data_IF_267616424630
#
_entry.id   IF_267616424630
#
_cell.length_a   1.000
_cell.length_b   1.000
_cell.length_c   1.000
_cell.angle_alpha   90.00
_cell.angle_beta   90.00
_cell.angle_gamma   90.00
#
_symmetry.space_group_name_H-M   'P 1'
#
loop_
_entity.id
_entity.type
_entity.pdbx_description
1 polymer ?
#
# COMPACT_ATOMS: atom_id res chain seq x y z
N UNK A 1 -17.95 30.54 -3.35
CA UNK A 1 -18.58 29.22 -3.09
C UNK A 1 -18.69 28.73 -4.30
N UNK A 2 -18.06 27.71 -5.10
CA UNK A 2 -18.09 27.33 -6.53
C UNK A 2 -19.53 26.49 -6.58
N UNK A 3 -20.50 26.46 -5.43
CA UNK A 3 -21.59 25.19 -5.34
C UNK A 3 -22.64 25.86 -6.28
N UNK A 4 -23.16 25.66 -7.87
CA UNK A 4 -24.00 26.38 -8.35
C UNK A 4 -23.28 26.26 -9.81
N UNK A 5 -21.97 26.80 -9.75
CA UNK A 5 -21.75 26.81 -10.92
C UNK A 5 -21.57 25.73 -11.74
N UNK A 6 -21.25 26.14 -13.33
CA UNK A 6 -20.80 25.08 -14.23
C UNK A 6 -19.23 25.29 -15.13
N UNK A 7 -18.88 23.93 -15.81
CA UNK A 7 -17.56 23.91 -16.01
C UNK A 7 -17.92 22.44 -17.22
N UNK A 8 -16.99 22.71 -18.68
CA UNK A 8 -17.05 22.12 -18.80
C UNK A 8 -16.20 21.05 -19.28
N UNK A 9 -16.33 19.72 -19.16
CA UNK A 9 -15.57 18.37 -19.27
C UNK A 9 -14.97 18.02 -20.60
N UNK A 10 -14.20 18.40 -20.85
CA UNK A 10 -13.79 17.95 -22.52
C UNK A 10 -15.06 17.92 -23.31
N UNK A 11 -15.21 16.40 -23.84
CA UNK A 11 -15.98 15.99 -24.88
C UNK A 11 -17.67 15.61 -24.02
N UNK A 12 -17.54 15.40 -23.02
CA UNK A 12 -18.77 14.56 -22.03
C UNK A 12 -19.43 16.39 -21.87
N UNK A 13 -19.91 17.37 -21.51
CA UNK A 13 -20.46 18.53 -21.85
C UNK A 13 -20.24 18.98 -20.65
N UNK A 14 -21.46 19.93 -20.14
CA UNK A 14 -21.32 20.90 -19.15
C UNK A 14 -21.58 20.36 -17.86
N UNK A 15 -20.89 20.52 -16.83
CA UNK A 15 -21.51 19.31 -15.25
C UNK A 15 -21.92 21.10 -14.45
N UNK A 16 -22.78 20.98 -13.91
CA UNK A 16 -23.10 21.63 -12.40
C UNK A 16 -22.40 21.34 -11.39
N UNK A 17 -21.63 22.15 -10.58
CA UNK A 17 -21.31 21.60 -9.03
C UNK A 17 -22.23 21.82 -7.82
N UNK A 18 -22.25 20.74 -7.37
CA UNK A 18 -23.52 20.46 -6.53
C UNK A 18 -22.82 20.40 -5.06
N UNK A 19 -21.44 20.43 -4.92
CA UNK A 19 -21.18 20.43 -3.63
C UNK A 19 -19.54 20.71 -3.61
N UNK A 20 -18.72 20.44 -2.82
CA UNK A 20 -17.50 20.54 -2.09
C UNK A 20 -17.05 19.89 -0.77
N UNK A 21 -16.29 19.00 -1.43
CA UNK A 21 -16.04 18.21 -0.45
C UNK A 21 -14.57 18.61 0.12
N UNK A 22 -14.44 18.99 1.78
CA UNK A 22 -13.22 19.59 1.78
C UNK A 22 -12.23 18.55 2.32
N UNK A 23 -11.37 18.96 1.72
CA UNK A 23 -10.16 18.14 2.02
C UNK A 23 -9.35 17.92 3.65
N UNK A 24 -9.41 16.78 4.26
CA UNK A 24 -9.40 16.62 5.70
C UNK A 24 -7.63 16.49 5.81
N UNK A 25 -7.38 16.20 4.86
CA UNK A 25 -5.93 16.17 5.01
C UNK A 25 -5.51 14.62 5.13
N UNK A 26 -6.43 13.45 5.35
CA UNK A 26 -6.43 12.18 4.89
C UNK A 26 -6.13 11.23 4.11
N UNK A 27 -5.10 10.49 4.29
CA UNK A 27 -4.43 9.76 3.05
C UNK A 27 -5.53 8.75 2.59
N UNK A 28 -5.71 8.56 1.20
CA UNK A 28 -6.51 7.33 0.51
C UNK A 28 -6.07 6.89 -0.56
N UNK A 29 -6.59 5.84 -0.92
CA UNK A 29 -5.80 5.09 -1.90
C UNK A 29 -6.83 5.38 -3.04
N UNK A 30 -8.09 6.03 -3.05
CA UNK A 30 -8.96 7.07 -3.87
C UNK A 30 -8.17 8.36 -3.38
N UNK A 31 -7.29 8.38 -5.07
CA UNK A 31 -7.34 10.33 -4.99
C UNK A 31 -7.97 10.19 -6.35
N UNK A 32 -8.71 11.79 -6.37
CA UNK A 32 -9.46 12.08 -7.22
C UNK A 32 -9.78 13.59 -6.92
N UNK A 33 -10.04 14.54 -7.98
CA UNK A 33 -9.84 15.65 -8.14
C UNK A 33 -11.48 16.46 -7.82
N UNK A 34 -12.40 15.44 -8.46
CA UNK A 34 -13.61 15.75 -8.88
C UNK A 34 -14.54 14.56 -8.64
N UNK A 35 -15.72 14.01 -7.81
CA UNK A 35 -16.42 13.12 -8.10
C UNK A 35 -17.84 13.69 -8.89
N UNK A 36 -18.25 12.33 -9.65
CA UNK A 36 -19.31 12.41 -10.32
C UNK A 36 -20.41 11.64 -9.95
N UNK A 37 -21.94 12.24 -10.28
CA UNK A 37 -22.80 10.93 -9.50
C UNK A 37 -23.26 10.02 -10.60
N UNK A 38 -23.22 8.81 -10.71
CA UNK A 38 -23.24 7.07 -11.10
C UNK A 38 -24.71 7.69 -11.62
N UNK A 39 -26.00 8.85 -11.27
CA UNK A 39 -27.02 9.09 -12.90
C UNK A 39 -26.19 9.81 -13.86
N UNK A 40 -24.99 10.39 -13.77
CA UNK A 40 -24.96 10.89 -14.80
C UNK A 40 -24.25 10.38 -15.25
N UNK A 41 -23.08 9.03 -14.96
CA UNK A 41 -22.87 8.14 -16.30
C UNK A 41 -23.91 7.07 -16.49
N UNK A 42 -25.08 6.92 -16.04
CA UNK A 42 -26.49 6.50 -16.91
C UNK A 42 -26.71 7.50 -18.48
N UNK A 43 -26.70 8.82 -17.89
CA UNK A 43 -27.10 9.94 -18.88
C UNK A 43 -25.93 9.74 -19.67
N UNK A 44 -25.44 10.02 -19.49
CA UNK A 44 -24.14 10.35 -20.98
C UNK A 44 -23.68 8.79 -21.59
N UNK A 45 -24.40 7.91 -21.07
CA UNK A 45 -24.37 6.39 -21.52
C UNK A 45 -25.79 6.44 -22.89
N UNK A 46 -26.64 7.02 -22.41
CA UNK A 46 -27.90 7.16 -23.37
C UNK A 46 -27.49 8.26 -24.16
N UNK A 47 -27.13 9.19 -23.98
CA UNK A 47 -26.35 10.34 -25.02
C UNK A 47 -25.21 9.87 -25.87
N UNK A 48 -24.88 8.28 -25.84
CA UNK A 48 -23.73 8.00 -26.91
C UNK A 48 -22.59 8.81 -26.47
N UNK A 49 -22.73 9.55 -25.37
CA UNK A 49 -21.09 10.51 -25.10
C UNK A 49 -20.17 9.32 -24.36
N UNK A 50 -20.51 8.36 -23.63
CA UNK A 50 -19.68 7.21 -22.86
C UNK A 50 -20.26 5.86 -23.61
N UNK A 51 -19.73 5.01 -23.82
CA UNK A 51 -20.14 3.62 -23.75
C UNK A 51 -20.37 3.17 -22.92
N UNK A 52 -21.36 2.19 -23.14
CA UNK A 52 -22.37 1.61 -22.13
C UNK A 52 -21.09 0.41 -22.10
N UNK A 53 -21.39 0.52 -20.49
CA UNK A 53 -20.01 -0.61 -19.19
C UNK A 53 -20.97 -0.59 -18.08
N UNK A 54 -22.06 -0.08 -18.05
CA UNK A 54 -22.94 -0.36 -16.54
C UNK A 54 -23.23 -2.01 -16.71
N UNK A 55 -23.61 -2.25 -17.58
CA UNK A 55 -25.14 -3.63 -17.89
C UNK A 55 -23.38 -4.52 -18.66
N UNK A 56 -22.55 -4.50 -18.84
CA UNK A 56 -21.01 -5.28 -20.26
C UNK A 56 -20.82 -6.02 -18.55
N UNK A 57 -21.35 -7.47 -18.31
CA UNK A 57 -20.23 -8.06 -17.75
C UNK A 57 -19.41 -8.91 -18.69
N UNK A 58 -19.21 -7.96 -19.69
CA UNK A 58 -17.96 -8.76 -20.55
C UNK A 58 -16.77 -7.91 -20.46
N UNK A 59 -16.69 -7.15 -19.12
CA UNK A 59 -15.63 -6.27 -18.89
C UNK A 59 -15.46 -6.19 -17.27
N UNK A 60 -14.86 -7.32 -16.81
CA UNK A 60 -14.45 -7.45 -15.54
C UNK A 60 -13.47 -5.94 -14.77
N UNK A 61 -13.02 -4.99 -16.04
CA UNK A 61 -12.01 -4.03 -15.50
C UNK A 61 -13.09 -2.53 -15.57
N UNK A 62 -14.59 -2.94 -15.30
CA UNK A 62 -15.54 -1.30 -15.97
C UNK A 62 -15.65 -0.64 -14.16
N UNK A 63 -14.96 -1.11 -13.21
CA UNK A 63 -14.88 0.01 -12.26
C UNK A 63 -14.52 -0.89 -10.94
N UNK A 64 -14.21 -0.50 -9.59
CA UNK A 64 -14.24 -0.83 -8.60
C UNK A 64 -15.48 -1.04 -7.88
N UNK A 65 -15.69 -1.96 -7.24
CA UNK A 65 -16.60 -1.98 -6.27
C UNK A 65 -16.82 -1.83 -4.48
N UNK A 66 -17.15 -1.28 -3.95
CA UNK A 66 -17.16 -0.88 -2.13
C UNK A 66 -17.86 -1.35 -1.80
N UNK A 67 -18.23 -2.70 -0.46
CA UNK A 67 -19.14 -3.37 -0.27
C UNK A 67 -19.19 -3.00 1.12
N UNK A 68 -19.97 -2.49 1.88
CA UNK A 68 -20.35 -2.42 3.34
C UNK A 68 -20.81 -3.52 4.18
N UNK A 69 -20.24 -4.50 4.72
CA UNK A 69 -20.97 -5.25 5.53
C UNK A 69 -21.45 -4.77 6.20
N UNK A 70 -23.03 -5.43 7.22
CA UNK A 70 -23.42 -5.14 7.97
C UNK A 70 -22.75 -6.34 9.52
N UNK A 71 -22.99 -5.41 10.43
CA UNK A 71 -22.79 -5.46 11.84
C UNK A 71 -22.63 -7.18 12.05
N UNK A 72 -20.92 -7.43 12.62
CA UNK A 72 -20.96 -8.72 12.92
C UNK A 72 -21.30 -10.14 11.38
N UNK A 73 -21.01 -9.43 10.53
CA UNK A 73 -21.18 -10.16 9.36
C UNK A 73 -19.47 -10.14 9.27
N UNK A 74 -19.04 -11.66 8.11
CA UNK A 74 -17.39 -11.55 7.83
C UNK A 74 -17.38 -11.68 5.97
N UNK A 75 -16.38 -11.87 5.59
CA UNK A 75 -16.01 -11.70 4.26
C UNK A 75 -16.43 -13.10 3.94
N UNK A 76 -16.17 -13.95 4.34
CA UNK A 76 -16.47 -15.09 4.51
C UNK A 76 -17.82 -15.38 4.52
N UNK A 77 -18.80 -15.19 4.84
CA UNK A 77 -20.10 -15.27 5.05
C UNK A 77 -20.73 -14.59 3.32
N UNK A 78 -20.17 -13.91 2.48
CA UNK A 78 -20.43 -13.49 1.25
C UNK A 78 -19.61 -13.83 0.16
N UNK A 79 -18.64 -14.61 0.46
CA UNK A 79 -18.04 -15.30 -0.73
C UNK A 79 -18.68 -16.04 -1.13
N UNK A 80 -19.87 -17.04 -0.42
CA UNK A 80 -20.39 -18.08 -1.95
C UNK A 80 -21.07 -17.60 -2.30
N UNK A 81 -21.93 -15.88 -1.98
CA UNK A 81 -22.52 -15.32 -3.18
C UNK A 81 -21.91 -14.68 -4.38
N UNK A 82 -20.34 -14.61 -4.13
CA UNK A 82 -20.26 -13.93 -5.41
C UNK A 82 -19.94 -15.04 -6.03
N UNK A 83 -19.26 -16.36 -5.84
CA UNK A 83 -19.25 -17.72 -6.09
C UNK A 83 -20.06 -17.50 -7.32
N UNK A 84 -21.46 -17.75 -6.64
CA UNK A 84 -22.25 -18.12 -7.27
C UNK A 84 -22.84 -17.09 -8.94
N UNK A 85 -22.60 -15.52 -8.33
CA UNK A 85 -22.69 -14.33 -9.60
C UNK A 85 -20.94 -14.74 -10.32
N UNK A 86 -20.05 -15.01 -10.41
CA UNK A 86 -19.09 -15.16 -10.71
C UNK A 86 -19.28 -16.74 -12.17
N UNK A 87 -20.21 -17.60 -11.46
CA UNK A 87 -20.60 -19.37 -12.18
C UNK A 87 -21.67 -18.54 -12.91
N UNK A 88 -22.44 -17.99 -13.14
CA UNK A 88 -23.92 -17.47 -13.81
C UNK A 88 -23.12 -16.33 -14.84
N UNK A 89 -22.13 -15.76 -14.69
CA UNK A 89 -21.48 -15.04 -15.42
C UNK A 89 -20.21 -15.03 -16.40
N UNK A 90 -19.23 -16.04 -15.68
CA UNK A 90 -18.05 -15.61 -16.07
C UNK A 90 -18.06 -17.36 -16.51
N UNK A 91 -18.76 -18.41 -16.07
CA UNK A 91 -18.65 -20.06 -16.25
C UNK A 91 -18.50 -20.11 -17.72
N UNK A 92 -19.06 -18.89 -18.64
CA UNK A 92 -19.26 -19.33 -20.37
C UNK A 92 -17.95 -18.93 -20.76
N UNK A 93 -17.16 -17.87 -20.33
CA UNK A 93 -15.95 -17.22 -20.41
C UNK A 93 -14.76 -17.88 -19.44
N UNK A 94 -14.42 -19.22 -20.13
CA UNK A 94 -13.03 -19.88 -19.47
C UNK A 94 -12.50 -19.35 -20.77
N UNK A 95 -11.61 -18.65 -20.80
CA UNK A 95 -10.77 -18.30 -21.93
C UNK A 95 -10.03 -18.93 -22.88
N UNK A 96 -9.56 -19.10 -23.81
CA UNK A 96 -8.78 -20.13 -24.89
C UNK A 96 -7.49 -20.76 -23.66
N UNK A 97 -7.07 -20.17 -22.39
CA UNK A 97 -6.31 -20.65 -21.77
C UNK A 97 -6.58 -21.48 -20.70
N UNK A 98 -8.38 -21.47 -20.72
CA UNK A 98 -8.64 -21.78 -19.02
C UNK A 98 -8.52 -20.95 -18.17
N UNK A 99 -8.42 -19.78 -18.43
CA UNK A 99 -8.90 -18.91 -17.25
C UNK A 99 -10.06 -18.93 -16.78
N UNK A 100 -10.46 -18.65 -15.26
CA UNK A 100 -11.53 -19.02 -14.30
C UNK A 100 -11.51 -17.73 -13.89
N UNK A 101 -12.34 -16.81 -14.19
CA UNK A 101 -12.89 -15.80 -13.61
C UNK A 101 -13.76 -15.80 -12.13
N UNK A 102 -13.21 -15.06 -10.96
CA UNK A 102 -13.63 -15.69 -9.28
C UNK A 102 -13.80 -13.68 -9.28
N UNK A 103 -14.95 -13.81 -8.44
CA UNK A 103 -14.90 -12.78 -7.17
C UNK A 103 -14.27 -13.07 -6.22
N UNK A 104 -13.93 -12.25 -5.41
CA UNK A 104 -13.15 -12.01 -4.04
C UNK A 104 -13.31 -10.82 -3.49
N UNK A 105 -13.45 -10.93 -2.13
CA UNK A 105 -13.38 -9.34 -1.38
C UNK A 105 -12.34 -9.14 -1.06
N UNK A 106 -11.63 -7.98 -0.77
CA UNK A 106 -10.32 -7.69 -0.46
C UNK A 106 -10.71 -6.56 0.94
N UNK A 107 -10.46 -7.08 1.86
CA UNK A 107 -10.47 -5.76 3.27
C UNK A 107 -9.88 -4.54 2.88
N UNK A 108 -10.61 -3.35 2.97
CA UNK A 108 -10.36 -2.03 2.76
C UNK A 108 -8.51 -1.68 3.33
N UNK A 109 -8.71 -2.41 4.79
CA UNK A 109 -7.35 -1.97 5.31
C UNK A 109 -6.31 -3.03 4.60
N UNK A 110 -6.10 -3.95 3.88
CA UNK A 110 -5.23 -4.93 2.73
C UNK A 110 -4.89 -4.04 1.56
N UNK A 111 -5.74 -3.04 1.34
CA UNK A 111 -5.54 -2.18 -0.09
C UNK A 111 -4.05 -2.12 -0.23
N UNK A 112 -3.64 -1.23 0.80
CA UNK A 112 -2.00 -0.87 0.86
C UNK A 112 -1.59 -1.14 2.17
N UNK A 113 -0.53 -1.51 1.89
CA UNK A 113 0.41 -2.68 1.44
C UNK A 113 -0.44 -3.49 1.21
N UNK A 114 -0.94 -4.12 -0.06
CA UNK A 114 -1.40 -5.10 -0.37
C UNK A 114 -1.00 -6.18 -1.21
N UNK A 115 -1.77 -7.09 -2.08
CA UNK A 115 -1.23 -7.98 -3.20
C UNK A 115 -0.96 -7.22 -4.75
N UNK A 116 -0.46 -7.94 -5.01
CA UNK A 116 -0.21 -7.67 -6.68
C UNK A 116 -1.48 -7.16 -8.00
N UNK A 117 -2.16 -5.99 -8.01
CA UNK A 117 -3.54 -5.73 -8.42
C UNK A 117 -2.76 -5.50 -9.85
N UNK A 118 -3.46 -6.03 -10.94
CA UNK A 118 -3.88 -5.42 -12.45
C UNK A 118 -3.89 -3.97 -12.60
N UNK A 119 -5.07 -3.43 -11.81
CA UNK A 119 -5.99 -2.51 -12.09
C UNK A 119 -6.24 -1.64 -10.46
N UNK A 120 -5.41 -1.15 -10.29
CA UNK A 120 -5.69 -0.95 -8.60
C UNK A 120 -6.30 0.64 -8.73
N UNK A 121 -6.81 1.37 -8.10
CA UNK A 121 -7.54 2.56 -8.03
C UNK A 121 -6.79 3.92 -7.74
N UNK A 122 -5.73 3.27 -6.85
CA UNK A 122 -4.90 4.89 -6.73
C UNK A 122 -3.13 4.18 -6.66
N UNK A 123 -2.20 4.57 -6.06
CA UNK A 123 -0.90 4.31 -5.46
C UNK A 123 -1.80 3.06 -4.93
N UNK A 124 -0.14 2.16 -5.01
CA UNK A 124 -0.59 0.55 -4.32
C UNK A 124 1.15 0.46 -4.07
N UNK A 125 1.43 -0.47 -2.72
CA UNK A 125 2.34 -1.07 -2.34
C UNK A 125 2.36 -2.30 -2.36
N UNK A 126 2.74 -3.22 -2.89
CA UNK A 126 3.04 -4.37 -3.00
C UNK A 126 3.82 -4.71 -1.86
N UNK A 127 3.42 -5.83 -0.98
CA UNK A 127 4.70 -6.65 0.09
C UNK A 127 5.81 -6.91 -0.41
N UNK A 128 5.72 -7.88 -1.51
CA UNK A 128 7.27 -7.69 -1.96
C UNK A 128 8.25 -6.85 -2.30
N UNK A 129 7.77 -5.60 -2.31
CA UNK A 129 8.50 -4.13 -2.14
C UNK A 129 9.34 -3.88 -0.97
N UNK A 130 8.42 -4.29 -0.05
CA UNK A 130 8.54 -3.57 1.67
C UNK A 130 9.57 -4.76 2.02
N UNK A 131 9.10 -6.05 1.90
CA UNK A 131 9.98 -7.40 2.00
C UNK A 131 11.71 -7.24 1.55
N UNK A 132 11.99 -6.59 0.29
CA UNK A 132 13.02 -6.15 -0.75
C UNK A 132 13.21 -5.21 -0.08
N UNK A 133 12.98 -4.23 0.26
CA UNK A 133 13.55 -2.93 0.75
C UNK A 133 13.91 -2.58 2.07
N UNK A 134 13.30 -4.09 2.64
CA UNK A 134 13.59 -4.52 4.01
C UNK A 134 14.89 -4.84 4.51
N UNK A 135 15.22 -5.95 3.28
CA UNK A 135 15.91 -6.83 3.23
C UNK A 135 17.42 -6.09 3.10
N UNK A 136 17.24 -5.02 1.91
CA UNK A 136 18.39 -4.29 1.74
C UNK A 136 18.51 -3.41 3.00
N UNK A 137 18.12 -2.48 3.58
CA UNK A 137 18.19 -1.66 4.27
C UNK A 137 18.73 -2.76 5.17
N UNK A 138 18.30 -4.09 5.46
CA UNK A 138 18.73 -4.96 6.33
C UNK A 138 20.31 -5.21 5.97
N UNK A 139 20.78 -5.70 4.54
CA UNK A 139 22.33 -5.69 4.18
C UNK A 139 22.97 -3.96 4.57
N UNK A 140 22.74 -3.34 4.34
CA UNK A 140 23.00 -1.75 4.76
C UNK A 140 23.92 -1.93 6.17
N UNK A 141 22.60 -1.97 7.19
CA UNK A 141 23.23 -2.11 8.23
C UNK A 141 24.09 -3.34 8.92
N UNK A 142 24.38 -4.23 8.17
CA UNK A 142 24.86 -5.63 8.89
C UNK A 142 26.53 -4.94 8.42
N UNK A 143 26.62 -4.56 6.78
CA UNK A 143 27.35 -4.45 6.65
C UNK A 143 28.24 -3.06 7.98
N UNK A 144 27.43 -1.94 7.91
CA UNK A 144 27.58 -0.78 8.58
C UNK A 144 28.18 -1.15 10.05
N UNK A 145 27.76 -2.52 10.68
CA UNK A 145 28.03 -3.12 11.84
C UNK A 145 29.51 -3.50 11.54
N UNK A 146 29.31 -3.97 10.79
CA UNK A 146 31.10 -4.80 10.31
C UNK A 146 32.15 -3.73 10.38
N UNK A 147 31.43 -2.80 9.59
CA UNK A 147 32.83 -1.62 9.43
C UNK A 147 32.92 -0.76 11.06
N UNK A 148 31.99 -1.10 11.41
CA UNK A 148 32.07 -0.29 13.32
C UNK A 148 32.86 -1.42 13.86
N UNK A 149 32.44 -2.29 13.99
CA UNK A 149 33.25 -3.35 14.43
C UNK A 149 34.74 -3.45 14.30
N UNK A 150 35.08 -3.57 12.84
CA UNK A 150 36.42 -3.44 12.68
C UNK A 150 37.08 -2.60 13.07
N UNK A 151 36.51 -1.21 12.90
CA UNK A 151 36.90 -0.04 13.31
C UNK A 151 37.62 0.03 15.31
N UNK A 152 36.69 -0.60 15.74
CA UNK A 152 36.56 -0.52 17.23
C UNK A 152 37.64 -1.26 17.33
N UNK A 153 37.90 -2.49 16.94
CA UNK A 153 39.01 -3.96 17.33
C UNK A 153 40.45 -2.90 17.03
N UNK A 154 40.36 -2.53 15.69
CA UNK A 154 41.35 -1.95 15.37
C UNK A 154 42.15 -1.12 16.12
N UNK A 155 41.34 -0.22 17.08
CA UNK A 155 41.31 1.18 17.96
C UNK A 155 41.56 0.29 19.27
N UNK A 156 40.98 -0.64 19.47
CA UNK A 156 41.19 -1.62 20.96
C UNK A 156 42.88 -2.19 20.62
N UNK A 157 43.09 -2.49 19.12
CA UNK A 157 44.58 -3.13 19.79
C UNK A 157 45.86 -2.27 19.67
N UNK A 158 45.57 -0.36 19.10
CA UNK A 158 46.57 0.11 19.41
C UNK A 158 46.24 1.12 20.88
N UNK A 159 44.75 0.48 21.94
CA UNK A 159 45.06 1.04 22.83
C UNK A 159 45.80 -0.48 24.30
N UNK A 160 45.64 -1.70 23.41
CA UNK A 160 45.80 -2.83 24.39
C UNK A 160 47.04 -2.43 25.06
N UNK A 161 48.05 -1.61 25.29
CA UNK A 161 49.21 -1.64 25.91
C UNK A 161 49.02 -0.46 27.51
N UNK A 162 47.26 0.14 26.79
CA UNK A 162 47.15 0.90 28.16
C UNK A 162 46.12 0.10 28.84
N UNK A 163 45.24 -0.27 28.34
CA UNK A 163 44.36 -1.59 28.93
C UNK A 163 45.28 -2.89 29.81
N UNK A 164 46.29 -3.04 29.37
CA UNK A 164 47.04 -3.90 30.03
C UNK A 164 47.83 -3.11 31.78
N UNK A 165 48.42 -1.64 31.35
CA UNK A 165 48.67 -0.84 32.34
C UNK A 165 48.04 -0.78 33.54
N UNK A 166 46.39 -0.22 32.99
CA UNK A 166 45.31 -0.19 34.02
C UNK A 166 45.02 -1.44 34.98
N UNK A 167 44.63 -2.85 33.63
CA UNK A 167 44.95 -3.66 34.40
C UNK A 167 45.71 -4.64 35.51
N UNK A 168 46.95 -3.69 35.56
CA UNK A 168 47.94 -4.73 36.70
C UNK A 168 47.80 -3.27 37.65
N UNK A 169 47.07 -1.77 37.60
CA UNK A 169 47.12 -1.25 38.69
C UNK A 169 45.70 -1.92 39.35
N UNK A 170 45.11 -2.52 39.01
CA UNK A 170 44.00 -2.88 39.71
C UNK A 170 41.97 -2.50 39.00
N UNK A 171 42.33 -2.10 38.27
CA UNK A 171 41.18 -2.06 37.49
C UNK A 171 40.24 -3.31 37.40
N UNK A 172 39.14 -3.15 37.61
CA UNK A 172 38.03 -4.58 37.31
C UNK A 172 37.83 -4.18 35.95
N UNK A 173 37.21 -5.40 35.14
CA UNK A 173 36.65 -5.63 34.06
C UNK A 173 36.01 -4.47 33.55
N UNK A 174 34.74 -4.86 34.05
CA UNK A 174 33.67 -4.09 34.26
C UNK A 174 33.71 -2.55 34.00
N UNK A 175 34.64 -2.28 35.03
CA UNK A 175 34.90 -0.65 34.67
C UNK A 175 35.47 -0.08 32.97
N UNK A 176 36.25 -1.48 32.94
CA UNK A 176 36.64 -0.90 31.10
C UNK A 176 35.68 -1.29 30.43
N UNK A 177 35.09 -2.50 30.70
CA UNK A 177 33.73 -2.58 29.83
C UNK A 177 32.87 -1.53 30.00
N UNK A 178 32.21 -0.57 30.53
CA UNK A 178 31.40 0.08 30.78
C UNK A 178 31.84 1.55 30.20
N UNK A 179 33.29 1.96 30.65
CA UNK A 179 33.98 3.04 29.67
C UNK A 179 34.12 2.74 28.19
N UNK A 180 34.17 1.61 27.40
CA UNK A 180 34.30 1.45 26.03
C UNK A 180 32.90 1.75 25.56
N UNK A 181 31.70 1.25 26.40
CA UNK A 181 30.67 1.31 25.88
C UNK A 181 30.41 2.87 25.88
N UNK A 182 30.64 3.45 27.03
CA UNK A 182 30.21 4.67 27.15
C UNK A 182 30.71 5.35 25.20
N UNK A 183 32.42 5.38 25.21
CA UNK A 183 33.20 5.90 24.40
C UNK A 183 32.36 5.66 22.91
N UNK A 184 31.87 4.59 23.04
CA UNK A 184 31.13 4.29 21.60
C UNK A 184 29.89 4.89 21.72
N UNK A 185 29.12 5.25 22.61
CA UNK A 185 27.79 5.75 22.60
C UNK A 185 28.32 7.57 22.09
N UNK A 186 29.16 8.34 22.45
CA UNK A 186 29.86 9.67 21.92
C UNK A 186 30.06 10.15 21.01
N UNK A 187 30.87 8.58 20.31
CA UNK A 187 31.56 9.09 18.82
C UNK A 187 30.55 8.66 17.83
#
# INVERSE_FOLDING_TARGET
NPVGETFKVGKLGIFKVTGVIKDNGNRSHIIAEAYASMSTVKSLEKAGLLEPKLDNWDNPYSGWIYIQLEEGKRIEDIQPNLATISNDHFVKRQGQDGTVFQYSLQNLLDIVPGPLLNNPIGPFMPWYLIYFLSFIAGIILITSCFNFTNLSIARSLTRAKEIGVRKVTGAVRWQLFVQFLSESVVI
#
